data_IF_910274879093
#
_entry.id   IF_910274879093
#
_cell.length_a   1.000
_cell.length_b   1.000
_cell.length_c   1.000
_cell.angle_alpha   90.00
_cell.angle_beta   90.00
_cell.angle_gamma   90.00
#
_symmetry.space_group_name_H-M   'P 1'
#
loop_
_entity.id
_entity.type
_entity.pdbx_description
1 polymer ?
#
# COMPACT_ATOMS: atom_id res chain seq x y z
N UNK A 1 -0.26 12.36 -13.27
CA UNK A 1 -0.73 11.29 -14.23
C UNK A 1 0.43 9.82 -13.95
N UNK A 2 1.42 10.58 -14.45
CA UNK A 2 2.84 8.96 -14.64
C UNK A 2 3.46 8.95 -13.48
N UNK A 3 3.67 10.41 -12.78
CA UNK A 3 4.46 10.58 -11.02
C UNK A 3 3.65 9.99 -10.33
N UNK A 4 2.35 10.11 -10.09
CA UNK A 4 1.40 9.23 -9.11
C UNK A 4 1.37 7.36 -9.39
N UNK A 5 1.33 6.71 -10.89
CA UNK A 5 1.91 5.26 -10.97
C UNK A 5 3.23 4.81 -10.85
N UNK A 6 4.03 5.77 -10.59
CA UNK A 6 5.31 5.29 -10.58
C UNK A 6 5.44 5.26 -8.79
N UNK A 7 4.64 6.31 -8.11
CA UNK A 7 4.84 6.25 -6.62
C UNK A 7 3.60 4.83 -6.10
N UNK A 8 2.70 4.63 -7.14
CA UNK A 8 1.72 3.40 -6.55
C UNK A 8 2.77 2.32 -7.17
N UNK A 9 3.37 2.18 -8.16
CA UNK A 9 4.10 1.35 -8.54
C UNK A 9 5.42 0.69 -7.09
N UNK A 10 6.35 1.62 -7.00
CA UNK A 10 7.14 2.03 -5.81
C UNK A 10 6.37 1.38 -4.59
N UNK A 11 5.94 1.61 -4.10
CA UNK A 11 4.75 2.07 -2.86
C UNK A 11 4.18 0.26 -2.76
N UNK A 12 3.64 -0.36 -3.68
CA UNK A 12 2.98 -1.35 -3.93
C UNK A 12 4.32 -2.55 -4.11
N UNK A 13 5.73 -2.39 -4.45
CA UNK A 13 6.41 -3.04 -4.68
C UNK A 13 7.10 -3.32 -3.32
N UNK A 14 7.53 -2.12 -2.70
CA UNK A 14 8.29 -2.46 -1.00
C UNK A 14 7.01 -2.81 0.07
N UNK A 15 5.41 -2.56 -0.38
CA UNK A 15 4.74 -3.29 0.18
C UNK A 15 4.64 -4.58 0.04
N UNK A 16 4.71 -5.05 -0.95
CA UNK A 16 4.82 -6.50 -1.63
C UNK A 16 5.64 -7.16 -1.16
N UNK A 17 6.88 -6.78 -0.99
CA UNK A 17 8.15 -7.82 -0.60
C UNK A 17 8.08 -7.58 1.07
N UNK A 18 8.20 -6.57 1.59
CA UNK A 18 8.27 -6.59 3.00
C UNK A 18 6.73 -7.20 3.69
N UNK A 19 5.77 -6.96 3.50
CA UNK A 19 4.98 -7.58 3.95
C UNK A 19 4.29 -8.70 2.80
N UNK A 20 4.72 -9.21 2.15
CA UNK A 20 4.97 -10.97 1.40
C UNK A 20 4.28 -11.66 2.57
N UNK A 21 5.08 -11.61 3.55
CA UNK A 21 5.05 -13.11 4.44
C UNK A 21 4.46 -13.08 5.56
N UNK A 22 3.62 -11.64 5.87
CA UNK A 22 2.56 -11.44 6.88
C UNK A 22 0.98 -11.46 5.82
N UNK A 23 1.37 -11.47 4.34
CA UNK A 23 -0.14 -12.04 3.93
C UNK A 23 -0.43 -10.68 3.20
N UNK A 24 0.31 -9.59 2.91
CA UNK A 24 -0.24 -8.91 1.64
C UNK A 24 -1.02 -8.87 0.83
N UNK A 25 -2.28 -8.57 0.43
CA UNK A 25 -3.04 -8.69 -0.35
C UNK A 25 -3.25 -7.83 -1.74
N UNK A 26 -3.07 -6.38 -1.36
CA UNK A 26 -2.84 -5.41 -2.31
C UNK A 26 -3.18 -3.94 -1.57
N UNK A 27 -2.89 -2.79 -2.56
CA UNK A 27 -2.82 -1.52 -1.73
C UNK A 27 -3.96 -0.36 -2.73
N UNK A 28 -4.65 0.24 -2.30
CA UNK A 28 -5.49 0.98 -3.05
C UNK A 28 -5.04 2.21 -2.53
N UNK A 29 -4.71 3.26 -3.84
CA UNK A 29 -4.32 4.64 -3.25
C UNK A 29 -5.84 5.46 -3.89
N UNK A 30 -6.40 6.43 -2.91
CA UNK A 30 -7.08 7.01 -3.29
C UNK A 30 -7.03 8.96 -3.22
N UNK A 31 -6.25 9.20 -4.06
CA UNK A 31 -5.97 10.81 -4.50
C UNK A 31 -7.21 11.24 -4.62
N UNK A 32 -7.80 12.04 -3.42
CA UNK A 32 -8.48 13.10 -3.87
C UNK A 32 -8.01 14.94 -3.80
N UNK A 33 -8.34 15.84 -4.68
CA UNK A 33 -7.34 17.30 -4.46
C UNK A 33 -7.04 17.67 -2.92
N UNK A 34 -7.71 17.19 -1.68
CA UNK A 34 -7.75 17.63 -0.48
C UNK A 34 -6.91 16.62 0.69
N UNK A 35 -6.64 15.49 0.22
CA UNK A 35 -6.41 14.27 0.54
C UNK A 35 -5.91 13.26 0.14
N UNK A 36 -4.66 12.45 0.45
CA UNK A 36 -3.85 11.04 -0.13
C UNK A 36 -4.56 10.58 0.75
N UNK A 37 -5.23 9.06 0.58
CA UNK A 37 -5.73 8.02 1.43
C UNK A 37 -5.22 6.81 0.87
N UNK A 38 -4.47 5.95 1.27
CA UNK A 38 -3.99 4.74 1.12
C UNK A 38 -4.53 3.51 1.93
N UNK A 39 -5.16 2.64 1.10
CA UNK A 39 -5.71 1.47 1.77
C UNK A 39 -4.92 0.51 2.14
N UNK A 40 -4.54 -0.08 2.81
CA UNK A 40 -3.54 -1.37 2.64
C UNK A 40 -4.68 -2.65 2.93
N UNK A 41 -4.80 -3.82 1.99
CA UNK A 41 -5.36 -5.00 2.21
C UNK A 41 -4.20 -5.35 2.39
N UNK A 42 -4.42 -6.31 3.77
CA UNK A 42 -3.45 -7.55 4.08
C UNK A 42 -4.46 -8.75 4.92
N UNK A 43 -4.30 -10.19 5.15
CA UNK A 43 -4.99 -10.90 5.48
C UNK A 43 -4.50 -10.95 7.06
N UNK A 44 -3.48 -10.43 7.42
CA UNK A 44 -2.87 -9.90 8.92
C UNK A 44 -2.72 -8.04 9.54
N UNK A 45 -3.96 -7.94 9.66
CA UNK A 45 -3.75 -6.15 9.61
C UNK A 45 -2.95 -6.10 11.07
N UNK A 46 -2.23 -7.02 11.73
CA UNK A 46 -1.64 -6.72 12.64
C UNK A 46 -0.39 -6.45 12.89
N UNK A 47 0.46 -7.62 11.88
CA UNK A 47 1.79 -7.34 11.63
C UNK A 47 2.21 -6.38 10.69
N UNK A 48 1.13 -5.45 9.73
CA UNK A 48 1.69 -4.56 9.10
C UNK A 48 1.45 -3.06 9.51
N UNK A 49 0.31 -3.03 10.54
CA UNK A 49 0.36 -1.53 11.41
C UNK A 49 1.92 -1.91 12.02
N UNK A 50 2.11 -2.86 12.77
CA UNK A 50 3.44 -2.97 13.43
C UNK A 50 3.01 -2.57 15.29
N UNK A 51 3.66 -2.73 15.99
CA UNK A 51 3.58 -2.26 17.47
C UNK A 51 3.84 -0.83 17.43
#
# INVERSE_FOLDING_TARGET
FVADGVFFAELNEVLTRELAEDGYSGVEVRVTPMRTEIIIRATRTQNVLGE
#
